data_IF_675049684246
#
_entry.id   IF_675049684246
#
_cell.length_a   1.000
_cell.length_b   1.000
_cell.length_c   1.000
_cell.angle_alpha   90.00
_cell.angle_beta   90.00
_cell.angle_gamma   90.00
#
_symmetry.space_group_name_H-M   'P 1'
#
loop_
_entity.id
_entity.type
_entity.pdbx_description
1 polymer ?
#
# COMPACT_ATOMS: atom_id res chain seq x y z
N UNK A 1 -3.91 -2.60 -2.35
CA UNK A 1 -3.09 -3.83 -1.96
C UNK A 1 -2.26 -4.53 -3.04
N UNK A 2 -3.03 -4.99 -3.86
CA UNK A 2 -3.39 -5.68 -4.94
C UNK A 2 -2.50 -4.68 -6.25
N UNK A 3 -3.25 -3.48 -6.71
CA UNK A 3 -2.99 -2.85 -7.37
C UNK A 3 -1.78 -2.52 -7.16
N UNK A 4 -1.31 -2.35 -6.13
CA UNK A 4 -0.16 -1.16 -5.44
C UNK A 4 0.98 -2.13 -5.90
N UNK A 5 0.81 -3.78 -5.92
CA UNK A 5 1.97 -4.93 -6.04
C UNK A 5 1.81 -4.28 -7.88
N UNK A 6 0.77 -4.27 -8.50
CA UNK A 6 1.28 -4.26 -10.18
C UNK A 6 1.52 -2.69 -10.38
N UNK A 7 1.60 -1.88 -9.65
CA UNK A 7 2.56 -0.74 -9.87
C UNK A 7 4.24 -0.69 -8.96
N UNK A 8 4.39 -1.44 -8.83
CA UNK A 8 5.68 -2.16 -8.38
C UNK A 8 5.45 -1.85 -6.64
N UNK A 9 4.94 -1.92 -6.04
CA UNK A 9 5.22 -1.42 -4.61
C UNK A 9 5.42 -2.93 -3.72
N UNK A 10 6.24 -3.07 -2.39
CA UNK A 10 6.24 -4.17 -1.76
C UNK A 10 5.22 -3.89 -0.76
N UNK A 11 5.24 -4.57 0.20
CA UNK A 11 4.62 -4.51 1.75
C UNK A 11 5.54 -3.30 2.40
N UNK A 12 4.25 -2.92 3.48
CA UNK A 12 4.63 -1.79 3.79
C UNK A 12 4.72 -2.27 5.54
N UNK A 13 5.69 -1.40 6.51
CA UNK A 13 6.28 -1.63 7.78
C UNK A 13 4.91 -0.79 8.52
N UNK A 14 3.48 0.22 8.17
CA UNK A 14 2.86 1.15 8.45
C UNK A 14 1.77 0.10 8.49
N UNK A 15 1.33 -0.26 9.81
CA UNK A 15 -0.03 -1.33 9.76
C UNK A 15 -1.00 -0.35 9.40
N UNK A 16 -1.08 0.89 9.34
CA UNK A 16 -1.90 1.66 9.01
C UNK A 16 -2.35 1.85 7.07
N UNK A 17 -1.35 1.44 6.78
CA UNK A 17 -1.02 1.48 4.93
C UNK A 17 -1.83 0.62 4.53
N UNK A 18 -2.41 0.83 3.19
CA UNK A 18 -3.24 -0.43 2.41
C UNK A 18 -1.85 -1.27 2.06
N UNK A 19 -0.85 -1.53 2.01
CA UNK A 19 0.44 -1.84 1.82
C UNK A 19 0.84 -3.06 2.80
N UNK A 20 0.42 -2.51 4.25
CA UNK A 20 0.35 -3.59 5.50
C UNK A 20 -0.07 -4.67 4.74
N UNK A 21 0.70 -6.18 4.81
CA UNK A 21 0.51 -7.18 5.05
C UNK A 21 -0.09 -7.90 5.89
N UNK A 22 -1.37 -8.66 5.67
CA UNK A 22 -2.12 -9.08 6.34
C UNK A 22 -2.26 -9.98 7.03
N UNK A 23 -2.05 -10.88 8.35
CA UNK A 23 -1.89 -12.14 8.07
C UNK A 23 -3.42 -12.71 8.78
N UNK A 24 -4.08 -11.80 9.04
CA UNK A 24 -5.85 -12.02 9.42
C UNK A 24 -6.71 -10.91 9.11
N UNK A 25 -7.92 -11.06 9.25
CA UNK A 25 -9.37 -10.35 8.41
C UNK A 25 -9.01 -9.03 10.03
N UNK A 26 -8.93 -9.52 10.82
CA UNK A 26 -8.70 -8.52 12.38
C UNK A 26 -7.48 -7.08 11.66
N UNK A 27 -6.39 -7.21 10.80
CA UNK A 27 -5.09 -6.86 10.64
C UNK A 27 -5.57 -5.78 9.40
N UNK A 28 -6.61 -6.99 7.97
CA UNK A 28 -7.19 -5.79 6.99
C UNK A 28 -8.05 -4.86 7.48
N UNK A 29 -9.01 -5.06 8.00
CA UNK A 29 -9.52 -4.06 8.95
C UNK A 29 -9.02 -2.71 9.69
N UNK A 30 -8.13 -3.05 10.66
CA UNK A 30 -7.11 -2.44 11.08
C UNK A 30 -6.57 -0.98 10.12
N UNK A 31 -6.22 -1.76 9.07
CA UNK A 31 -5.48 -0.75 7.96
C UNK A 31 -5.86 -0.09 6.84
N UNK A 32 -6.05 1.38 6.74
CA UNK A 32 -6.82 2.21 5.75
C UNK A 32 -6.61 1.83 4.45
N UNK A 33 -7.55 1.86 3.98
CA UNK A 33 -8.01 2.23 2.58
C UNK A 33 -6.98 2.97 1.37
N UNK A 34 -6.46 3.89 2.32
CA UNK A 34 -5.29 4.49 1.28
C UNK A 34 -4.00 4.36 1.91
N UNK A 35 -3.03 4.64 0.53
CA UNK A 35 -1.79 4.52 0.88
C UNK A 35 -1.28 5.30 2.00
N UNK A 36 -0.16 5.29 2.71
CA UNK A 36 0.94 6.16 3.81
C UNK A 36 1.65 7.20 2.71
N UNK A 37 1.88 8.24 2.96
CA UNK A 37 2.36 9.23 2.44
C UNK A 37 4.09 8.77 1.65
N UNK A 38 4.49 7.72 2.01
CA UNK A 38 5.86 7.05 1.18
C UNK A 38 5.32 6.63 0.53
N UNK A 39 4.08 5.63 0.43
CA UNK A 39 3.56 4.34 -0.66
C UNK A 39 2.70 5.64 -1.72
N UNK A 40 2.15 6.68 -1.33
CA UNK A 40 1.88 7.27 -2.22
C UNK A 40 2.95 7.96 -3.43
N UNK A 41 3.63 8.86 -2.52
CA UNK A 41 5.11 8.90 -3.26
C UNK A 41 5.54 7.90 -4.71
N UNK A 42 5.66 6.44 -3.97
CA UNK A 42 5.87 5.52 -5.57
C UNK A 42 4.95 5.35 -6.37
N UNK A 43 3.67 4.90 -6.13
CA UNK A 43 2.60 5.25 -6.93
C UNK A 43 2.44 6.70 -7.82
N UNK A 44 2.53 7.70 -7.19
CA UNK A 44 2.69 9.35 -8.12
C UNK A 44 3.99 8.80 -9.34
N UNK A 45 5.01 8.29 -8.74
CA UNK A 45 6.42 7.96 -9.69
C UNK A 45 5.90 7.21 -10.92
N UNK A 46 5.31 5.76 -10.33
CA UNK A 46 5.09 4.78 -11.44
C UNK A 46 4.06 5.34 -12.28
N UNK A 47 3.05 6.45 -11.75
CA UNK A 47 1.79 6.62 -12.64
C UNK A 47 2.78 7.73 -13.96
N UNK A 48 3.28 8.40 -13.02
CA UNK A 48 4.30 9.53 -13.75
C UNK A 48 5.06 9.24 -15.20
N UNK A 49 6.00 8.08 -14.70
CA UNK A 49 6.88 7.82 -15.88
C UNK A 49 5.86 6.73 -16.71
N UNK A 50 4.65 6.55 -16.97
CA UNK A 50 4.00 6.13 -18.20
C UNK A 50 3.72 7.11 -18.88
#
# INVERSE_FOLDING_TARGET
HELGHTLGLEHCVNPFCVMYFSNSIFETDRKQSLFCSKCFLKVENAMKMR
#
